data_IF_005598277365
#
_entry.id   IF_005598277365
#
_cell.length_a   1.000
_cell.length_b   1.000
_cell.length_c   1.000
_cell.angle_alpha   90.00
_cell.angle_beta   90.00
_cell.angle_gamma   90.00
#
_symmetry.space_group_name_H-M   'P 1'
#
loop_
_entity.id
_entity.type
_entity.pdbx_description
1 polymer ?
#
# COMPACT_ATOMS: atom_id res chain seq x y z
N UNK A 1 15.97 -3.01 -4.25
CA UNK A 1 15.71 -1.72 -4.53
C UNK A 1 14.61 -1.68 -5.14
N UNK A 2 13.58 -0.60 -4.12
CA UNK A 2 11.93 -0.78 -5.25
C UNK A 2 11.04 0.41 -4.25
N UNK A 3 11.87 1.89 -4.59
CA UNK A 3 11.86 2.97 -3.78
C UNK A 3 10.00 3.07 -4.09
N UNK A 4 9.51 3.55 -3.36
CA UNK A 4 7.92 4.20 -3.67
C UNK A 4 7.44 3.98 -2.20
N UNK A 5 5.87 4.30 -2.19
CA UNK A 5 4.74 3.95 -1.16
C UNK A 5 4.31 2.80 -0.91
N UNK A 6 3.95 2.60 0.36
CA UNK A 6 3.47 1.22 0.79
C UNK A 6 1.89 1.27 1.35
N UNK A 7 0.57 1.23 0.76
CA UNK A 7 -0.63 1.61 1.10
C UNK A 7 -1.44 0.05 1.40
N UNK A 8 -2.33 0.96 2.02
CA UNK A 8 -3.56 -0.32 2.06
C UNK A 8 -5.11 0.45 1.97
N UNK A 9 -5.59 -0.43 1.44
CA UNK A 9 -7.37 -0.41 1.37
C UNK A 9 -8.05 -1.63 1.96
N UNK A 10 -9.14 -0.94 2.24
CA UNK A 10 -10.60 -1.98 2.42
C UNK A 10 -11.52 -1.58 1.59
N UNK A 11 -12.29 -2.95 0.98
CA UNK A 11 -13.08 -2.63 0.92
C UNK A 11 -14.37 -3.81 1.09
N UNK A 12 -15.59 -3.55 1.25
CA UNK A 12 -16.46 -4.70 1.75
C UNK A 12 -17.04 -5.35 0.70
N UNK A 13 -17.11 -6.96 1.32
CA UNK A 13 -17.36 -8.09 0.19
C UNK A 13 -18.69 -8.39 0.73
N UNK A 14 -19.18 -8.24 -0.34
CA UNK A 14 -20.94 -8.68 -0.72
C UNK A 14 -21.04 -9.76 -0.51
N UNK A 15 -20.11 -10.65 -1.26
CA UNK A 15 -20.43 -12.31 -1.59
C UNK A 15 -19.06 -12.20 -2.21
N UNK A 16 -18.52 -14.08 -2.24
CA UNK A 16 -17.53 -14.49 -2.08
C UNK A 16 -17.53 -14.89 -3.38
N UNK A 17 -18.16 -14.38 -5.08
CA UNK A 17 -18.41 -13.84 -5.81
C UNK A 17 -18.38 -13.36 -6.81
N UNK A 18 -17.79 -12.12 -6.13
CA UNK A 18 -17.37 -10.37 -6.28
C UNK A 18 -16.31 -10.14 -6.52
N UNK A 19 -15.73 -9.56 -7.76
CA UNK A 19 -14.10 -9.97 -8.42
C UNK A 19 -14.09 -8.52 -7.48
N UNK A 20 -12.36 -8.97 -7.27
CA UNK A 20 -11.74 -7.32 -6.97
C UNK A 20 -11.62 -6.42 -7.68
N UNK A 21 -12.24 -6.58 -8.84
CA UNK A 21 -12.16 -5.30 -9.90
C UNK A 21 -13.77 -4.37 -9.48
N UNK A 22 -14.67 -5.47 -8.79
CA UNK A 22 -15.81 -4.96 -8.78
C UNK A 22 -15.95 -3.59 -7.67
N UNK A 23 -15.20 -4.17 -6.81
CA UNK A 23 -15.18 -3.72 -5.32
C UNK A 23 -14.89 -2.33 -4.59
N UNK A 24 -15.14 -1.42 -4.39
CA UNK A 24 -14.89 0.27 -3.88
C UNK A 24 -14.03 0.27 -2.61
N UNK A 25 -12.64 0.44 -3.11
CA UNK A 25 -11.48 0.28 -2.45
C UNK A 25 -11.31 1.78 -1.54
N UNK A 26 -11.39 1.60 0.28
CA UNK A 26 -11.24 3.20 0.81
C UNK A 26 -9.92 3.25 1.68
N UNK A 27 -8.98 3.61 1.26
CA UNK A 27 -7.71 3.91 1.71
C UNK A 27 -7.56 4.12 3.48
N UNK A 28 -7.07 2.93 4.36
CA UNK A 28 -6.42 2.85 5.51
C UNK A 28 -5.23 3.05 6.01
N UNK A 29 -4.20 3.07 4.46
CA UNK A 29 -3.04 3.18 5.31
C UNK A 29 -2.15 3.69 4.40
N UNK A 30 -1.50 4.52 4.47
CA UNK A 30 -0.43 5.29 3.29
C UNK A 30 0.73 5.43 4.07
N UNK A 31 2.27 4.92 3.11
CA UNK A 31 3.84 5.00 3.91
C UNK A 31 4.47 5.63 2.77
N UNK A 32 4.25 6.87 2.50
CA UNK A 32 5.19 7.54 1.10
C UNK A 32 6.63 7.53 1.76
N UNK A 33 6.86 8.60 1.44
CA UNK A 33 8.27 8.95 1.59
C UNK A 33 8.65 9.66 3.45
N UNK A 34 9.35 9.25 3.99
CA UNK A 34 10.01 9.81 5.07
C UNK A 34 10.41 10.85 5.53
N UNK A 35 11.02 11.81 5.51
CA UNK A 35 11.51 12.69 5.85
C UNK A 35 12.81 13.07 6.42
N UNK A 36 12.17 12.42 8.06
CA UNK A 36 12.64 12.22 9.24
C UNK A 36 13.79 11.16 8.93
N UNK A 37 13.80 10.08 8.21
CA UNK A 37 14.75 9.09 8.18
C UNK A 37 15.07 9.23 6.95
N UNK A 38 14.99 9.34 5.82
CA UNK A 38 15.06 10.16 4.44
C UNK A 38 14.46 8.16 3.86
N UNK A 39 14.05 7.97 4.39
CA UNK A 39 13.47 6.00 3.47
C UNK A 39 12.12 6.75 2.62
N UNK A 40 11.90 5.62 1.47
CA UNK A 40 10.02 5.42 1.06
C UNK A 40 9.90 4.39 1.84
N UNK A 41 8.91 4.33 2.38
CA UNK A 41 7.92 3.67 3.09
C UNK A 41 8.32 2.20 2.70
N UNK A 42 8.44 1.69 1.85
CA UNK A 42 8.91 0.09 1.88
C UNK A 42 10.46 -0.20 2.00
N UNK A 43 11.31 0.54 1.59
CA UNK A 43 12.55 0.79 2.55
C UNK A 43 12.92 1.06 4.13
N UNK A 44 11.74 1.79 4.87
CA UNK A 44 11.28 1.60 5.82
C UNK A 44 11.06 0.29 6.54
N UNK A 45 10.04 -0.54 5.73
CA UNK A 45 9.52 -1.87 6.26
C UNK A 45 10.76 -2.81 6.03
N UNK A 46 11.58 -2.53 5.13
CA UNK A 46 12.73 -3.73 5.24
C UNK A 46 13.68 -3.07 6.33
N UNK A 47 13.74 -2.08 7.04
CA UNK A 47 14.40 -2.25 7.95
C UNK A 47 13.86 -2.73 9.78
N UNK A 48 12.42 -3.09 9.11
CA UNK A 48 11.27 -3.66 10.23
C UNK A 48 10.91 -4.95 10.15
N UNK A 49 11.96 -5.83 9.45
CA UNK A 49 11.62 -7.17 8.72
C UNK A 49 10.27 -7.54 8.01
N UNK A 50 10.96 -6.42 7.23
CA UNK A 50 9.59 -6.55 6.13
C UNK A 50 7.82 -6.24 6.29
N UNK A 51 7.86 -5.38 7.63
CA UNK A 51 6.50 -5.48 8.28
C UNK A 51 5.75 -3.92 8.26
N UNK A 52 4.31 -3.85 8.10
CA UNK A 52 4.05 -2.76 8.61
C UNK A 52 2.80 -2.91 9.43
N UNK A 53 2.61 -1.99 10.36
CA UNK A 53 1.08 -2.46 11.29
C UNK A 53 0.27 -1.09 10.25
N UNK A 54 -1.13 -1.87 9.97
CA UNK A 54 -2.10 -1.36 9.89
C UNK A 54 -3.21 -1.02 10.87
N UNK A 55 -3.48 0.03 10.75
CA UNK A 55 -4.93 0.03 11.96
C UNK A 55 -6.08 -0.03 10.99
N UNK A 56 -6.89 -1.15 12.00
CA UNK A 56 -8.46 -0.97 11.18
C UNK A 56 -9.20 -0.03 11.26
N UNK A 57 -9.91 0.53 11.15
CA UNK A 57 -10.79 1.75 11.29
C UNK A 57 -11.61 0.69 12.36
N UNK A 58 -12.38 2.07 13.42
CA UNK A 58 -12.92 0.99 14.95
C UNK A 58 -14.45 1.60 14.36
N UNK A 59 -14.93 2.22 12.96
CA UNK A 59 -16.49 2.83 13.22
C UNK A 59 -16.55 2.68 12.02
N UNK A 60 -15.92 1.78 11.06
CA UNK A 60 -16.83 1.10 9.93
C UNK A 60 -17.82 0.30 10.32
N UNK A 61 -18.74 -0.42 8.77
CA UNK A 61 -19.69 -1.54 9.80
C UNK A 61 -19.43 -2.92 10.08
N UNK A 62 -19.91 -3.65 10.84
CA UNK A 62 -19.10 -5.18 10.58
C UNK A 62 -19.64 -6.00 9.51
N UNK A 63 -18.22 -6.62 8.89
CA UNK A 63 -18.61 -7.58 7.64
C UNK A 63 -17.86 -8.04 7.01
N UNK A 64 -17.65 -8.98 5.96
CA UNK A 64 -16.37 -9.42 5.12
C UNK A 64 -16.59 -8.29 4.48
N UNK A 65 -14.38 -7.82 4.08
CA UNK A 65 -13.92 -7.47 4.22
C UNK A 65 -13.17 -7.94 3.06
N UNK A 66 -12.14 -7.14 1.52
CA UNK A 66 -11.16 -7.59 1.43
C UNK A 66 -9.82 -6.16 1.41
N UNK A 67 -9.09 -7.00 2.33
CA UNK A 67 -8.09 -5.66 2.65
C UNK A 67 -7.04 -5.82 1.23
N UNK A 68 -6.27 -4.90 0.62
CA UNK A 68 -5.73 -5.28 -0.60
C UNK A 68 -4.60 -3.81 0.13
N UNK A 69 -3.23 -4.70 0.02
CA UNK A 69 -2.15 -3.57 0.30
C UNK A 69 -1.23 -3.60 -0.82
N UNK A 70 -0.85 -3.29 -1.11
CA UNK A 70 0.45 -2.48 -2.69
C UNK A 70 1.64 -1.86 -1.78
N UNK A 71 2.68 -2.33 -2.63
CA UNK A 71 3.99 -2.07 -2.94
C UNK A 71 4.06 -1.27 -4.04
N UNK A 72 4.11 0.42 -4.42
CA UNK A 72 4.58 1.39 -5.64
C UNK A 72 5.72 1.15 -5.57
N UNK A 73 6.59 0.79 -6.65
CA UNK A 73 8.04 0.94 -7.19
C UNK A 73 8.07 2.34 -7.97
N UNK A 74 9.37 2.95 -8.52
CA UNK A 74 9.42 4.16 -8.80
C UNK A 74 10.97 4.51 -9.39
N UNK A 75 11.62 3.06 -8.83
CA UNK A 75 12.71 3.36 -9.13
C UNK A 75 12.88 3.22 -10.66
N UNK A 76 12.26 3.32 -11.71
CA UNK A 76 12.19 3.03 -12.76
C UNK A 76 12.66 4.58 -13.71
N UNK A 77 11.90 5.28 -12.55
CA UNK A 77 12.13 6.77 -12.52
C UNK A 77 13.15 7.60 -12.48
N UNK A 78 13.93 6.92 -11.63
CA UNK A 78 15.09 7.60 -11.68
C UNK A 78 16.38 7.76 -12.62
N UNK A 79 17.12 9.41 -12.43
CA UNK A 79 17.78 10.15 -13.20
C UNK A 79 18.95 9.40 -13.43
N UNK A 80 19.61 8.13 -12.65
CA UNK A 80 20.88 8.17 -13.04
C UNK A 80 20.67 6.05 -13.44
N UNK A 81 19.78 5.52 -13.66
CA UNK A 81 19.30 4.11 -13.85
C UNK A 81 20.16 3.51 -14.76
N UNK A 82 20.74 2.48 -14.49
CA UNK A 82 21.20 1.70 -15.44
C UNK A 82 20.56 1.09 -16.24
N UNK A 83 19.74 0.48 -15.69
CA UNK A 83 19.18 -0.11 -16.76
C UNK A 83 17.44 0.22 -17.19
N UNK A 84 18.32 0.23 -18.74
CA UNK A 84 17.46 0.95 -19.39
C UNK A 84 16.12 0.25 -19.63
N UNK A 85 15.80 -0.76 -19.47
CA UNK A 85 14.42 -1.77 -19.13
C UNK A 85 13.97 -1.86 -18.28
N UNK A 86 13.88 -0.81 -17.48
CA UNK A 86 12.64 -0.39 -16.42
C UNK A 86 12.95 1.67 -16.35
N UNK A 87 13.25 1.84 -17.50
CA UNK A 87 13.39 3.06 -17.22
C UNK A 87 12.35 3.74 -17.65
N UNK A 88 11.69 4.76 -16.92
CA UNK A 88 9.94 5.24 -16.79
C UNK A 88 8.69 4.74 -16.54
N UNK A 89 9.61 3.38 -15.96
CA UNK A 89 8.24 2.17 -15.41
C UNK A 89 7.68 2.20 -14.13
N UNK A 90 6.89 2.16 -13.39
CA UNK A 90 5.91 1.79 -12.46
C UNK A 90 5.73 0.81 -12.28
N UNK A 91 6.14 -0.16 -10.91
CA UNK A 91 5.60 -1.35 -10.94
C UNK A 91 4.87 -1.80 -9.64
N UNK A 92 3.75 -2.21 -9.78
CA UNK A 92 2.24 -2.15 -8.63
C UNK A 92 2.38 -3.67 -8.14
N UNK A 93 2.63 -3.62 -6.93
CA UNK A 93 2.76 -5.36 -6.54
C UNK A 93 1.31 -5.45 -5.44
N UNK A 94 -0.04 -5.52 -5.90
CA UNK A 94 -1.40 -5.97 -4.94
C UNK A 94 -1.37 -7.39 -4.15
N UNK A 95 -1.31 -7.12 -3.15
CA UNK A 95 -1.67 -8.22 -2.44
C UNK A 95 -3.36 -8.18 -1.24
N UNK A 96 -4.17 -9.23 -1.84
CA UNK A 96 -5.15 -9.16 -1.10
C UNK A 96 -5.60 -10.44 -0.53
N UNK A 97 -6.61 -10.14 1.11
CA UNK A 97 -6.55 -10.98 1.83
C UNK A 97 -8.27 -10.66 2.51
N UNK A 98 -8.59 -11.52 2.31
CA UNK A 98 -9.95 -11.78 3.13
C UNK A 98 -10.49 -11.98 4.62
N UNK A 99 -11.29 -11.10 5.47
CA UNK A 99 -11.47 -10.53 6.53
C UNK A 99 -12.72 -10.43 6.60
N UNK A 100 -13.03 -11.08 8.29
CA UNK A 100 -14.31 -10.77 9.04
C UNK A 100 -13.75 -9.29 9.92
N UNK A 101 -14.60 -8.50 9.64
CA UNK A 101 -14.00 -7.04 10.42
C UNK A 101 -15.67 -7.31 11.77
N UNK A 102 -15.79 -7.13 12.89
CA UNK A 102 -16.89 -7.52 13.83
C UNK A 102 -16.20 -6.11 14.89
N UNK A 103 -17.36 -5.66 15.90
CA UNK A 103 -17.11 -4.46 16.65
C UNK A 103 -17.07 -3.29 16.13
N UNK A 104 -17.38 -2.83 14.56
CA UNK A 104 -17.09 -1.93 14.11
C UNK A 104 -18.08 -0.72 14.84
N UNK A 105 -18.93 0.23 13.42
CA UNK A 105 -19.56 1.59 14.13
C UNK A 105 -20.76 1.15 12.83
N UNK A 106 -20.71 2.63 12.03
CA UNK A 106 -22.07 2.45 11.05
C UNK A 106 -21.07 3.33 10.07
N UNK A 107 -19.95 3.63 9.51
CA UNK A 107 -19.35 4.28 8.72
C UNK A 107 -19.45 3.75 7.42
N UNK A 108 -20.06 4.06 6.28
CA UNK A 108 -19.57 3.38 5.10
C UNK A 108 -18.66 4.24 3.73
N UNK A 109 -17.51 4.17 4.25
CA UNK A 109 -16.12 4.84 3.18
C UNK A 109 -16.83 4.76 1.66
N UNK A 110 -16.40 6.13 1.03
CA UNK A 110 -16.73 5.66 -0.54
C UNK A 110 -15.17 5.45 -0.72
N UNK A 111 -15.16 4.49 -2.03
CA UNK A 111 -14.24 3.41 -2.42
C UNK A 111 -14.24 4.15 -3.66
N UNK A 112 -12.71 3.77 -4.17
CA UNK A 112 -12.35 3.35 -5.56
C UNK A 112 -12.14 2.12 -6.06
N UNK A 113 -12.13 2.25 -7.63
CA UNK A 113 -11.87 0.96 -8.19
C UNK A 113 -10.35 0.69 -8.74
N UNK A 114 -9.91 -0.44 -8.65
CA UNK A 114 -8.59 -1.26 -9.36
C UNK A 114 -9.03 -1.96 -10.44
N UNK A 115 -8.44 -2.22 -11.26
CA UNK A 115 -8.28 -0.77 -12.28
C UNK A 115 -9.34 0.19 -12.38
N UNK A 116 -8.48 1.56 -12.33
CA UNK A 116 -9.13 2.98 -12.32
C UNK A 116 -8.77 3.94 -11.56
N UNK A 117 -8.62 3.79 -10.45
CA UNK A 117 -7.91 4.63 -9.57
C UNK A 117 -5.91 5.33 -10.22
N UNK A 118 -5.70 5.00 -10.81
CA UNK A 118 -3.77 5.33 -11.09
C UNK A 118 -3.88 5.65 -13.00
N UNK A 119 -3.37 6.42 -13.01
CA UNK A 119 -3.46 6.66 -14.28
C UNK A 119 -1.77 7.11 -14.43
N UNK A 120 -1.21 7.45 -15.99
CA UNK A 120 0.09 6.85 -16.21
C UNK A 120 0.67 8.18 -16.15
N UNK A 121 -0.20 9.61 -16.10
CA UNK A 121 0.52 10.71 -16.02
C UNK A 121 0.40 11.12 -14.81
N UNK A 122 -0.29 10.38 -13.64
CA UNK A 122 -0.36 10.79 -12.07
C UNK A 122 1.13 11.58 -11.64
N UNK A 123 0.70 12.55 -11.22
CA UNK A 123 2.24 13.15 -10.33
C UNK A 123 3.41 12.24 -9.34
N UNK A 124 2.12 11.52 -8.95
CA UNK A 124 2.78 10.76 -7.71
C UNK A 124 3.23 9.40 -8.18
N UNK A 125 3.18 9.50 -9.26
CA UNK A 125 3.70 7.95 -10.11
C UNK A 125 4.95 8.16 -11.31
N UNK A 126 5.22 9.85 -11.86
CA UNK A 126 5.97 9.98 -12.91
C UNK A 126 7.07 10.66 -12.34
N UNK A 127 7.58 11.31 -10.74
CA UNK A 127 8.71 11.73 -10.49
C UNK A 127 9.62 10.62 -10.26
N UNK A 128 11.06 11.81 -10.22
CA UNK A 128 12.25 11.06 -9.49
C UNK A 128 12.16 10.25 -8.33
N UNK A 129 12.08 9.34 -7.72
CA UNK A 129 12.23 9.21 -6.22
C UNK A 129 13.62 9.91 -5.65
N UNK A 130 14.60 9.59 -6.43
CA UNK A 130 16.28 10.38 -5.55
C UNK A 130 16.80 11.17 -6.67
N UNK A 131 17.51 12.03 -6.80
CA UNK A 131 18.55 12.61 -7.70
C UNK A 131 19.77 11.49 -8.05
N UNK A 132 20.22 10.72 -7.45
CA UNK A 132 21.14 9.77 -7.67
C UNK A 132 20.83 8.57 -6.79
N UNK A 133 21.15 7.29 -7.62
CA UNK A 133 21.31 6.10 -7.28
C UNK A 133 21.93 5.56 -6.02
N UNK A 134 23.61 6.49 -5.78
CA UNK A 134 25.06 6.50 -4.86
C UNK A 134 24.69 7.14 -3.56
N UNK A 135 23.66 7.70 -3.68
CA UNK A 135 22.90 9.18 -3.00
C UNK A 135 21.98 9.17 -2.81
N UNK A 136 21.15 8.60 -1.70
CA UNK A 136 19.61 9.04 -1.49
C UNK A 136 19.93 10.20 -1.05
N UNK A 137 19.53 11.17 -1.85
CA UNK A 137 19.63 12.72 -1.57
C UNK A 137 17.64 12.73 -2.45
N UNK A 138 17.71 13.85 -1.46
CA UNK A 138 16.22 14.59 -1.39
C UNK A 138 15.77 14.96 -2.81
N UNK A 139 15.23 14.07 -3.60
CA UNK A 139 14.74 14.82 -5.01
C UNK A 139 13.71 15.86 -4.55
N UNK A 140 14.05 16.89 -6.01
CA UNK A 140 13.13 18.35 -6.30
C UNK A 140 11.74 17.64 -6.11
N UNK A 141 10.70 18.08 -5.79
CA UNK A 141 9.48 18.02 -5.75
C UNK A 141 8.99 17.06 -4.69
N UNK A 142 9.62 16.13 -4.43
CA UNK A 142 8.65 15.12 -3.52
C UNK A 142 8.12 15.76 -2.39
N UNK A 143 8.46 17.05 -2.08
CA UNK A 143 7.58 17.96 -0.72
C UNK A 143 6.24 17.93 -1.12
N UNK A 144 5.97 17.85 -2.76
CA UNK A 144 5.00 18.28 -2.87
C UNK A 144 4.01 17.37 -3.57
N UNK A 145 4.26 15.80 -3.49
CA UNK A 145 4.05 14.70 -3.99
C UNK A 145 3.33 14.27 -3.40
N UNK A 146 1.97 13.51 -3.52
CA UNK A 146 0.55 13.43 -2.82
C UNK A 146 1.13 11.60 -1.72
N UNK A 147 2.28 11.29 -1.61
CA UNK A 147 2.99 10.17 -1.14
C UNK A 147 4.03 10.88 -0.62
N UNK A 148 3.89 12.28 0.10
CA UNK A 148 4.71 13.03 1.30
C UNK A 148 3.82 12.97 2.53
N UNK A 149 3.68 12.22 3.36
CA UNK A 149 2.64 11.88 4.66
C UNK A 149 3.49 12.69 5.94
N UNK A 150 3.51 13.61 6.66
CA UNK A 150 3.99 13.72 8.15
C UNK A 150 2.89 12.01 8.72
N UNK A 151 3.29 11.14 9.47
CA UNK A 151 2.82 10.27 9.88
C UNK A 151 1.58 10.31 10.74
N UNK A 152 0.76 10.82 10.09
CA UNK A 152 -0.53 10.69 10.75
C UNK A 152 -1.87 9.89 10.74
N UNK A 153 -1.28 8.75 11.52
CA UNK A 153 -2.23 7.45 12.02
C UNK A 153 -3.28 8.67 13.21
N UNK A 154 -4.67 8.58 12.76
CA UNK A 154 -5.30 8.24 13.63
C UNK A 154 -5.26 7.18 14.56
N UNK A 155 -4.65 7.16 15.87
CA UNK A 155 -4.56 5.69 16.59
C UNK A 155 -5.98 5.44 17.78
N UNK A 156 -6.66 5.16 16.88
CA UNK A 156 -7.52 3.47 17.58
C UNK A 156 -8.09 2.66 16.95
N UNK A 157 -7.60 1.60 17.60
CA UNK A 157 -7.77 0.45 17.11
C UNK A 157 -7.12 -0.68 17.40
N UNK A 158 -7.34 -2.09 16.48
CA UNK A 158 -6.79 -3.34 16.41
C UNK A 158 -5.36 -3.26 15.66
N UNK A 159 -4.34 -3.51 15.94
CA UNK A 159 -3.26 -2.92 15.16
C UNK A 159 -3.17 -4.67 14.07
N UNK A 160 -3.01 -4.71 12.60
CA UNK A 160 -2.45 -5.61 12.25
C UNK A 160 -1.17 -5.72 11.25
N UNK A 161 -0.19 -6.18 11.57
CA UNK A 161 1.35 -6.41 11.34
C UNK A 161 1.64 -7.97 9.78
N UNK A 162 1.21 -7.08 8.94
CA UNK A 162 1.94 -7.83 8.06
C UNK A 162 3.05 -8.23 7.49
N UNK A 163 3.71 -9.00 7.05
CA UNK A 163 5.02 -9.75 6.71
C UNK A 163 5.24 -9.19 5.42
N UNK A 164 5.81 -9.10 4.63
CA UNK A 164 6.23 -8.76 2.99
C UNK A 164 7.44 -10.16 2.78
N UNK A 165 7.13 -11.11 2.77
CA UNK A 165 8.07 -11.78 2.21
C UNK A 165 8.82 -12.01 0.82
N UNK A 166 9.70 -11.40 0.30
CA UNK A 166 10.08 -11.88 -1.11
C UNK A 166 9.79 -13.26 -1.58
N UNK A 167 9.00 -13.62 -2.48
CA UNK A 167 9.04 -15.09 -3.00
C UNK A 167 10.71 -15.63 -3.83
N UNK A 168 11.27 -16.32 -3.02
CA UNK A 168 12.26 -16.87 -4.15
C UNK A 168 11.96 -17.73 -5.19
N UNK A 169 11.67 -17.61 -5.95
CA UNK A 169 10.91 -19.04 -6.95
C UNK A 169 10.10 -18.84 -7.54
N UNK A 170 9.90 -18.53 -9.64
CA UNK A 170 8.99 -18.27 -10.42
C UNK A 170 7.82 -19.70 -9.95
N UNK A 171 6.69 -19.28 -9.59
CA UNK A 171 5.18 -19.52 -9.60
C UNK A 171 4.38 -18.84 -9.19
N UNK A 172 3.37 -18.30 -9.95
CA UNK A 172 2.13 -17.55 -9.31
C UNK A 172 1.03 -18.39 -8.56
N UNK A 173 1.10 -19.04 -7.40
CA UNK A 173 0.02 -19.62 -6.84
C UNK A 173 0.06 -19.54 -5.37
N UNK A 174 -0.58 -18.54 -4.67
CA UNK A 174 -1.36 -18.91 -3.65
C UNK A 174 -2.88 -17.98 -3.56
N UNK A 175 -3.69 -19.27 -3.65
CA UNK A 175 -4.74 -18.55 -3.16
C UNK A 175 -5.38 -19.73 -1.93
N UNK A 176 -5.38 -19.15 -1.17
CA UNK A 176 -4.89 -18.97 0.55
C UNK A 176 -6.06 -18.99 1.27
N UNK A 177 -7.69 -19.24 0.69
CA UNK A 177 -8.12 -18.43 1.59
C UNK A 177 -8.67 -18.83 3.27
N UNK A 178 -7.66 -18.02 4.17
CA UNK A 178 -7.62 -18.05 5.87
C UNK A 178 -8.18 -16.64 5.92
N UNK A 179 -10.10 -17.20 6.50
CA UNK A 179 -10.39 -16.09 7.13
C UNK A 179 -9.73 -15.55 8.09
N UNK A 180 -9.13 -14.22 8.65
CA UNK A 180 -8.30 -14.24 9.89
C UNK A 180 -10.16 -13.39 10.49
N UNK A 181 -10.31 -13.65 11.47
CA UNK A 181 -11.45 -13.01 12.41
C UNK A 181 -10.70 -11.79 13.07
N UNK A 182 -11.05 -10.90 12.90
CA UNK A 182 -10.09 -9.91 13.55
C UNK A 182 -11.39 -9.15 14.46
N UNK A 183 -10.78 -8.51 15.54
CA UNK A 183 -11.63 -7.53 16.06
C UNK A 183 -11.07 -5.96 16.15
N UNK A 184 -12.12 -5.15 15.42
CA UNK A 184 -11.79 -3.72 16.04
C UNK A 184 -12.40 -3.48 17.37
N UNK A 185 -11.22 -3.88 18.45
CA UNK A 185 -11.46 -2.90 19.73
C UNK A 185 -11.49 -1.55 19.72
N UNK A 186 -12.78 -1.14 20.45
CA UNK A 186 -12.95 0.18 21.03
C UNK A 186 -11.76 0.72 21.87
#
# INVERSE_FOLDING_TARGET
MHNGPTLAHLAPHPSPNTTANELKFFKIFEAGYLPSVGDWGNEYASTKFDSFKIQLPSDIESGLYVLRTELITLHGNMTDLKDSRVKGQVQIYPHCFNHEITGGGTVVPEGVTFPGVYKADDAGLIFSPYMSYATPSRAAGIERNKYVNPISTRQHGLQLTFFYKPHQGHRNTLASTTYLSVLAQK
#
